data_IF_750780354450
#
_entry.id   IF_750780354450
#
_cell.length_a   1.000
_cell.length_b   1.000
_cell.length_c   1.000
_cell.angle_alpha   90.00
_cell.angle_beta   90.00
_cell.angle_gamma   90.00
#
_symmetry.space_group_name_H-M   'P 1'
#
loop_
_entity.id
_entity.type
_entity.pdbx_description
1 polymer ?
#
# COMPACT_ATOMS: atom_id res chain seq x y z
N UNK A 1 -7.34 9.54 -9.67
CA UNK A 1 -5.74 9.95 -9.73
C UNK A 1 -5.74 11.11 -9.56
N UNK A 2 -4.77 12.43 -8.83
CA UNK A 2 -3.96 13.47 -8.70
C UNK A 2 -2.95 13.44 -9.86
N UNK A 3 -3.32 13.31 -11.32
CA UNK A 3 -2.42 13.26 -12.34
C UNK A 3 -1.97 14.24 -12.31
N UNK A 4 -2.20 15.67 -12.03
CA UNK A 4 -1.64 17.12 -11.96
C UNK A 4 0.01 16.99 -12.38
N UNK A 5 0.71 15.82 -11.70
CA UNK A 5 2.06 16.07 -11.70
C UNK A 5 2.22 15.10 -12.97
N UNK A 6 1.75 14.79 -13.70
CA UNK A 6 1.63 14.59 -15.32
C UNK A 6 1.62 15.85 -16.27
N UNK A 7 0.75 16.51 -15.77
CA UNK A 7 0.32 17.83 -17.03
C UNK A 7 1.54 19.00 -16.91
N UNK A 8 2.57 18.47 -15.82
CA UNK A 8 3.56 19.52 -15.99
C UNK A 8 4.16 19.67 -17.13
N UNK A 9 5.05 20.50 -17.65
CA UNK A 9 5.54 20.87 -18.83
C UNK A 9 7.51 21.00 -18.45
N UNK A 10 8.27 20.38 -19.68
CA UNK A 10 9.13 19.89 -19.14
C UNK A 10 10.10 20.82 -18.84
N UNK A 11 9.69 22.08 -18.64
CA UNK A 11 10.35 23.58 -17.61
C UNK A 11 9.82 23.32 -16.03
N UNK A 12 8.63 23.36 -16.14
CA UNK A 12 8.34 22.60 -14.60
C UNK A 12 8.60 21.77 -13.69
N UNK A 13 9.20 20.54 -14.72
CA UNK A 13 9.82 19.37 -14.20
C UNK A 13 11.29 19.68 -13.33
N UNK A 14 11.81 20.24 -14.67
CA UNK A 14 13.49 20.94 -14.64
C UNK A 14 13.38 21.76 -13.10
N UNK A 15 12.41 22.68 -13.38
CA UNK A 15 12.44 23.83 -12.04
C UNK A 15 12.11 23.03 -10.91
N UNK A 16 11.29 21.95 -10.46
CA UNK A 16 11.31 21.15 -9.49
C UNK A 16 12.52 20.41 -8.77
N UNK A 17 12.78 19.79 -9.61
CA UNK A 17 14.27 19.23 -9.90
C UNK A 17 15.46 19.80 -9.48
N UNK A 18 15.48 21.60 -9.88
CA UNK A 18 16.44 22.49 -9.25
C UNK A 18 16.34 22.77 -8.01
N UNK A 19 14.93 21.99 -7.18
CA UNK A 19 15.23 22.46 -5.81
C UNK A 19 15.87 21.58 -4.95
N UNK A 20 16.16 20.32 -5.65
CA UNK A 20 16.76 19.24 -4.33
C UNK A 20 17.91 18.90 -5.46
N UNK A 21 18.76 19.16 -6.53
CA UNK A 21 19.99 18.48 -7.49
C UNK A 21 20.26 20.23 -7.99
N UNK A 22 21.51 20.10 -7.67
CA UNK A 22 21.90 21.20 -7.89
C UNK A 22 22.97 20.36 -9.61
N UNK A 23 22.90 21.14 -10.36
CA UNK A 23 23.67 21.07 -11.89
C UNK A 23 22.82 20.20 -12.46
N UNK A 24 23.80 19.21 -13.46
CA UNK A 24 23.15 18.40 -14.49
C UNK A 24 22.04 18.80 -15.17
N UNK A 25 21.96 19.57 -16.02
CA UNK A 25 20.79 20.31 -16.68
C UNK A 25 20.40 19.51 -17.31
N UNK A 26 21.24 18.66 -18.45
CA UNK A 26 21.32 17.87 -19.82
C UNK A 26 20.18 16.66 -19.05
N UNK A 27 20.67 16.06 -17.88
CA UNK A 27 19.95 14.68 -17.51
C UNK A 27 18.56 15.27 -17.04
N UNK A 28 18.89 16.38 -16.15
CA UNK A 28 17.23 16.89 -15.69
C UNK A 28 16.08 17.07 -17.07
N UNK A 29 16.76 17.89 -18.23
CA UNK A 29 15.78 18.02 -18.86
C UNK A 29 15.64 16.83 -20.37
N UNK A 30 16.44 16.16 -20.12
CA UNK A 30 16.56 14.85 -20.93
C UNK A 30 15.10 13.91 -19.91
N UNK A 31 14.99 13.74 -18.95
CA UNK A 31 14.47 13.17 -18.39
C UNK A 31 13.17 13.82 -18.00
N UNK A 32 13.02 15.13 -18.09
CA UNK A 32 11.44 16.20 -18.32
C UNK A 32 10.82 15.82 -19.71
N UNK A 33 11.44 15.61 -20.73
CA UNK A 33 11.35 15.07 -21.93
C UNK A 33 10.58 14.24 -21.64
N UNK A 34 11.38 12.79 -21.42
CA UNK A 34 11.06 11.24 -21.22
C UNK A 34 9.40 11.41 -20.42
N UNK A 35 9.14 12.19 -19.15
CA UNK A 35 8.18 12.29 -18.93
C UNK A 35 6.93 12.47 -19.72
N UNK A 36 7.16 13.96 -20.00
CA UNK A 36 6.27 14.92 -21.12
C UNK A 36 5.93 13.65 -22.49
N UNK A 37 6.70 12.50 -22.64
CA UNK A 37 6.53 12.08 -23.83
C UNK A 37 5.25 10.75 -23.23
N UNK A 38 5.39 10.78 -22.02
CA UNK A 38 4.72 10.10 -21.26
C UNK A 38 3.18 10.33 -21.49
N UNK A 39 3.04 11.57 -20.97
CA UNK A 39 1.57 12.26 -21.27
C UNK A 39 1.12 12.44 -22.55
N UNK A 40 2.05 12.94 -23.17
CA UNK A 40 1.61 12.94 -24.71
C UNK A 40 1.43 11.59 -25.21
N UNK A 41 1.65 10.37 -25.33
CA UNK A 41 1.12 8.85 -25.42
C UNK A 41 -0.28 8.97 -25.17
N UNK A 42 -0.09 9.33 -23.52
CA UNK A 42 -1.47 8.92 -23.04
C UNK A 42 -2.60 10.04 -23.59
N UNK A 43 -2.42 10.75 -24.82
CA UNK A 43 -3.64 11.72 -25.50
C UNK A 43 -3.88 11.42 -27.14
N UNK A 44 -2.91 10.06 -26.70
CA UNK A 44 -2.99 9.44 -28.54
C UNK A 44 -4.03 8.48 -29.03
N UNK A 45 -4.42 8.21 -29.97
CA UNK A 45 -5.22 7.11 -30.21
C UNK A 45 -5.09 5.63 -29.61
N UNK A 46 -5.72 4.81 -29.66
CA UNK A 46 -5.04 3.60 -29.11
C UNK A 46 -4.45 2.64 -29.67
N UNK A 47 -3.82 2.94 -31.63
CA UNK A 47 -3.48 2.17 -32.50
C UNK A 47 -1.69 3.06 -31.91
N UNK A 48 -1.73 4.40 -32.36
CA UNK A 48 -0.60 5.05 -31.92
C UNK A 48 0.38 4.74 -30.86
N UNK A 49 -0.95 4.45 -29.53
CA UNK A 49 -0.19 4.27 -28.15
C UNK A 49 1.10 2.99 -28.48
N UNK A 50 0.56 1.80 -28.61
CA UNK A 50 0.77 0.51 -28.68
C UNK A 50 2.49 0.88 -29.83
N UNK A 51 2.20 1.79 -30.86
CA UNK A 51 3.63 1.83 -31.71
C UNK A 51 4.63 2.37 -30.96
N UNK A 52 4.02 2.98 -30.11
CA UNK A 52 5.51 4.62 -29.04
C UNK A 52 5.36 3.66 -28.01
N UNK A 53 7.10 2.89 -28.24
CA UNK A 53 7.47 2.59 -27.12
C UNK A 53 7.61 3.58 -26.36
N UNK A 54 8.47 3.64 -24.97
CA UNK A 54 9.18 4.12 -24.19
C UNK A 54 10.09 4.43 -24.53
N UNK A 55 10.50 5.88 -24.17
CA UNK A 55 11.91 6.62 -24.29
C UNK A 55 12.70 5.95 -22.83
N UNK A 56 13.29 5.03 -23.11
CA UNK A 56 14.25 4.57 -22.02
C UNK A 56 15.61 5.50 -21.63
N UNK A 57 16.38 6.16 -20.86
CA UNK A 57 17.16 6.40 -20.38
C UNK A 57 18.50 5.73 -20.07
N UNK A 58 19.70 6.13 -20.32
CA UNK A 58 21.00 5.43 -20.22
C UNK A 58 21.56 6.59 -19.59
N UNK A 59 21.86 6.51 -18.17
CA UNK A 59 22.65 7.62 -17.92
C UNK A 59 23.97 7.30 -17.18
N UNK A 60 24.70 8.01 -18.02
CA UNK A 60 26.51 7.75 -18.00
C UNK A 60 27.16 8.98 -17.12
N UNK A 61 28.30 8.73 -16.39
CA UNK A 61 28.63 9.00 -14.68
C UNK A 61 29.15 8.95 -13.69
N UNK A 62 30.49 9.43 -13.09
CA UNK A 62 31.14 8.32 -11.96
C UNK A 62 29.54 8.78 -11.48
N UNK A 63 29.99 7.57 -10.13
CA UNK A 63 29.36 7.99 -8.70
C UNK A 63 29.40 8.67 -7.92
N UNK A 64 28.21 9.48 -7.22
CA UNK A 64 27.61 10.67 -6.46
C UNK A 64 27.60 11.76 -6.93
N UNK A 65 27.35 11.58 -8.52
CA UNK A 65 26.83 12.90 -9.23
C UNK A 65 25.99 12.93 -9.12
N UNK A 66 24.52 12.34 -8.69
CA UNK A 66 23.32 12.67 -8.47
C UNK A 66 22.14 11.41 -9.41
N UNK A 67 22.72 10.64 -10.21
CA UNK A 67 22.25 9.97 -10.81
C UNK A 67 20.69 9.11 -10.54
N UNK A 68 20.92 8.28 -9.39
CA UNK A 68 19.62 7.94 -8.69
C UNK A 68 18.92 9.23 -8.07
N UNK A 69 19.36 10.29 -7.71
CA UNK A 69 18.17 11.15 -7.05
C UNK A 69 17.50 12.09 -8.59
N UNK A 70 18.25 12.20 -8.97
CA UNK A 70 17.12 12.09 -10.07
C UNK A 70 16.45 11.32 -10.44
N UNK A 71 16.34 10.12 -10.98
CA UNK A 71 15.29 9.52 -10.98
C UNK A 71 14.20 9.34 -9.78
N UNK A 72 14.86 9.26 -8.47
CA UNK A 72 14.13 9.41 -7.07
C UNK A 72 13.31 10.94 -7.05
N UNK A 73 13.72 11.68 -7.32
CA UNK A 73 13.00 13.02 -6.90
C UNK A 73 11.93 13.03 -8.54
N UNK A 74 12.40 12.68 -10.07
CA UNK A 74 11.53 12.64 -10.88
C UNK A 74 10.45 12.10 -10.61
N UNK A 75 10.87 10.58 -10.24
CA UNK A 75 9.21 9.90 -9.85
C UNK A 75 8.31 10.30 -8.62
N UNK A 76 9.24 11.18 -8.07
CA UNK A 76 8.23 11.91 -6.30
C UNK A 76 7.47 13.21 -7.16
N UNK A 77 7.86 13.70 -8.17
CA UNK A 77 7.55 15.19 -9.13
C UNK A 77 6.43 14.57 -9.65
N UNK A 78 6.16 13.31 -10.22
CA UNK A 78 4.58 12.86 -11.06
C UNK A 78 3.96 12.27 -10.61
N UNK A 79 3.73 11.73 -9.07
CA UNK A 79 3.67 10.56 -8.03
C UNK A 79 3.46 9.13 -8.75
N UNK A 80 4.84 9.23 -9.40
CA UNK A 80 5.06 7.44 -9.94
C UNK A 80 5.37 6.39 -9.06
N UNK A 81 5.06 5.27 -8.98
CA UNK A 81 5.97 4.18 -8.11
C UNK A 81 7.14 3.99 -8.72
N UNK A 82 8.26 3.89 -7.97
CA UNK A 82 9.60 4.02 -7.78
C UNK A 82 10.27 2.29 -7.43
N UNK A 83 10.83 2.08 -8.08
CA UNK A 83 12.10 0.86 -7.04
C UNK A 83 13.64 0.94 -7.83
N UNK A 84 14.10 0.89 -6.81
CA UNK A 84 15.55 1.05 -7.43
C UNK A 84 16.23 -0.42 -7.69
N UNK A 85 16.80 -1.28 -8.63
CA UNK A 85 17.56 -2.66 -8.00
C UNK A 85 18.80 -2.02 -8.66
N UNK A 86 19.91 -3.24 -7.81
CA UNK A 86 21.49 -3.30 -8.33
C UNK A 86 21.46 -4.46 -9.31
N UNK A 87 21.96 -4.38 -10.74
CA UNK A 87 21.66 -4.97 -11.84
C UNK A 87 22.42 -6.80 -11.16
N UNK A 88 24.14 -6.00 -10.24
CA UNK A 88 24.71 -7.64 -10.09
C UNK A 88 23.82 -8.19 -9.20
N UNK A 89 22.97 -8.33 -8.72
CA UNK A 89 21.87 -8.63 -7.98
C UNK A 89 21.45 -10.22 -8.52
N UNK A 90 21.35 -10.18 -10.22
CA UNK A 90 20.57 -11.50 -10.92
C UNK A 90 21.90 -11.89 -11.01
N UNK A 91 23.01 -11.48 -11.29
CA UNK A 91 24.71 -12.32 -11.63
C UNK A 91 25.21 -13.46 -10.35
N UNK A 92 24.47 -13.54 -9.50
CA UNK A 92 25.16 -14.17 -7.95
C UNK A 92 24.42 -15.49 -7.98
N UNK A 93 25.39 -16.78 -8.95
CA UNK A 93 25.32 -17.71 -8.47
C UNK A 93 25.37 -18.36 -7.65
N UNK A 94 24.41 -18.87 -6.78
CA UNK A 94 24.78 -18.99 -5.42
C UNK A 94 23.34 -19.32 -4.43
N UNK A 95 22.58 -18.80 -4.42
CA UNK A 95 21.01 -18.70 -3.85
C UNK A 95 19.75 -18.58 -4.41
N UNK A 96 19.26 -19.19 -4.89
CA UNK A 96 17.55 -19.48 -5.54
C UNK A 96 17.30 -18.14 -6.19
N UNK A 97 18.15 -17.49 -7.64
CA UNK A 97 18.26 -16.23 -7.68
C UNK A 97 17.06 -15.31 -7.60
N UNK A 98 17.04 -14.32 -7.25
CA UNK A 98 15.93 -13.46 -7.64
C UNK A 98 15.48 -13.51 -9.10
N UNK A 99 14.62 -13.80 -9.44
CA UNK A 99 14.41 -13.70 -10.78
C UNK A 99 14.34 -12.04 -11.09
N UNK A 100 14.44 -11.72 -12.12
CA UNK A 100 14.50 -10.35 -13.04
C UNK A 100 13.10 -9.54 -12.83
N UNK A 101 12.02 -10.70 -12.92
CA UNK A 101 10.69 -10.43 -13.09
C UNK A 101 10.14 -9.60 -11.51
N UNK A 102 11.20 -9.81 -10.63
CA UNK A 102 11.12 -9.68 -9.12
C UNK A 102 11.02 -7.92 -9.13
N UNK A 103 11.92 -7.54 -9.92
CA UNK A 103 11.95 -5.89 -10.12
C UNK A 103 10.36 -5.17 -10.53
N UNK A 104 9.54 -6.22 -11.40
CA UNK A 104 7.79 -5.47 -11.68
C UNK A 104 7.28 -5.49 -10.70
N UNK A 105 7.34 -7.17 -9.99
CA UNK A 105 6.49 -7.38 -8.49
C UNK A 105 6.71 -6.01 -7.21
N UNK A 106 7.73 -5.67 -7.56
CA UNK A 106 8.70 -5.00 -6.29
C UNK A 106 7.65 -3.68 -6.71
N UNK A 107 7.74 -3.40 -8.11
CA UNK A 107 7.35 -1.84 -8.59
C UNK A 107 5.71 -1.64 -8.04
N UNK A 108 5.03 -2.87 -8.95
CA UNK A 108 3.31 -3.72 -8.17
C UNK A 108 3.43 -3.28 -6.88
N UNK A 109 4.16 -3.34 -5.65
CA UNK A 109 3.74 -3.57 -4.58
C UNK A 109 4.12 -2.48 -3.97
N UNK A 110 5.36 -1.32 -4.61
CA UNK A 110 4.82 -0.26 -4.24
C UNK A 110 4.04 1.20 -5.13
N UNK A 111 3.63 0.82 -6.15
CA UNK A 111 2.44 1.08 -6.51
C UNK A 111 1.10 0.92 -5.43
N UNK A 112 0.49 -0.17 -5.49
CA UNK A 112 -0.47 -0.56 -4.07
C UNK A 112 -0.62 -0.18 -3.22
N UNK A 113 0.73 0.24 -2.29
CA UNK A 113 1.04 1.01 -1.40
C UNK A 113 0.91 2.57 -1.44
N UNK A 114 0.82 2.74 -2.97
CA UNK A 114 1.03 4.60 -2.85
C UNK A 114 -0.47 4.79 -2.99
N UNK A 115 -0.91 4.03 -4.19
CA UNK A 115 -2.90 4.03 -4.15
C UNK A 115 -3.45 4.17 -2.50
N UNK A 116 -3.24 3.36 -2.08
CA UNK A 116 -4.01 2.73 -1.12
C UNK A 116 -3.45 4.05 0.18
N UNK A 117 -2.32 4.73 0.53
CA UNK A 117 -2.01 5.59 1.26
C UNK A 117 -2.89 7.29 0.49
N UNK A 118 -3.15 7.44 -0.88
CA UNK A 118 -3.91 8.50 -1.90
C UNK A 118 -5.11 7.64 -1.36
N UNK A 119 -6.05 7.01 -1.53
CA UNK A 119 -7.33 6.50 -0.78
C UNK A 119 -7.59 7.23 0.65
N UNK A 120 -6.34 6.79 1.49
CA UNK A 120 -6.43 6.78 3.14
C UNK A 120 -6.74 7.77 3.23
N UNK A 121 -6.06 8.91 2.54
CA UNK A 121 -6.02 10.44 2.77
C UNK A 121 -6.70 11.06 2.60
N UNK A 122 -7.62 10.61 1.18
CA UNK A 122 -9.01 11.20 0.58
C UNK A 122 -10.00 10.85 1.71
N UNK A 123 -10.27 9.81 2.14
CA UNK A 123 -11.58 8.90 3.13
C UNK A 123 -11.15 9.67 4.59
N UNK A 124 -9.90 10.11 5.16
CA UNK A 124 -9.62 10.75 6.31
C UNK A 124 -10.38 12.07 6.12
N UNK A 125 -9.65 12.91 4.87
CA UNK A 125 -10.60 14.31 4.48
C UNK A 125 -12.00 14.60 5.07
N UNK A 126 -12.59 13.38 4.58
CA UNK A 126 -14.13 13.15 4.46
C UNK A 126 -14.79 12.66 5.02
N UNK A 127 -14.07 12.24 6.03
CA UNK A 127 -15.54 10.89 7.46
C UNK A 127 -14.49 10.97 8.60
N UNK A 128 -14.62 12.36 9.36
CA UNK A 128 -14.16 12.64 10.88
C UNK A 128 -15.25 11.62 11.85
N UNK A 129 -16.31 11.59 10.98
CA UNK A 129 -17.79 11.31 12.12
C UNK A 129 -17.61 10.18 12.26
N UNK A 130 -17.29 9.53 11.69
CA UNK A 130 -17.49 7.54 12.41
C UNK A 130 -16.71 7.10 13.22
N UNK A 131 -15.30 7.50 13.28
CA UNK A 131 -14.20 7.40 14.42
C UNK A 131 -14.70 7.99 15.62
N UNK A 132 -15.70 9.13 15.61
CA UNK A 132 -16.12 9.71 16.46
C UNK A 132 -17.33 9.37 17.57
N UNK A 133 -18.17 8.54 16.61
CA UNK A 133 -19.02 7.80 16.90
C UNK A 133 -18.70 6.34 17.91
N UNK A 134 -17.74 5.93 16.91
CA UNK A 134 -17.26 4.80 17.83
C UNK A 134 -16.32 4.85 19.24
N UNK A 135 -15.72 5.57 19.25
CA UNK A 135 -15.03 6.09 20.17
C UNK A 135 -16.26 7.08 21.21
N UNK A 136 -17.09 7.65 21.20
CA UNK A 136 -18.00 7.98 22.32
C UNK A 136 -19.05 6.39 22.55
N UNK A 137 -19.11 5.31 21.56
CA UNK A 137 -19.54 4.20 22.21
C UNK A 137 -18.46 3.66 22.90
N UNK A 138 -17.46 3.83 23.27
CA UNK A 138 -16.17 3.25 23.82
C UNK A 138 -15.85 3.97 25.09
N UNK A 139 -16.32 5.50 25.08
CA UNK A 139 -15.98 6.10 26.05
C UNK A 139 -17.32 6.00 27.35
N UNK A 140 -19.01 5.87 26.78
CA UNK A 140 -19.78 5.70 26.91
C UNK A 140 -20.40 4.42 26.59
N UNK A 141 -20.32 3.19 27.10
CA UNK A 141 -21.08 1.88 27.33
C UNK A 141 -22.45 2.82 27.16
N UNK A 142 -23.17 2.69 25.82
CA UNK A 142 -24.43 1.84 25.92
C UNK A 142 -24.77 0.46 26.63
N UNK A 143 -25.36 0.37 27.44
CA UNK A 143 -25.46 -0.62 28.45
C UNK A 143 -25.99 -1.88 27.26
N UNK A 144 -24.77 -2.85 26.55
CA UNK A 144 -24.85 -3.84 26.18
C UNK A 144 -25.25 -4.16 27.35
N UNK A 145 -26.96 -5.31 27.38
CA UNK A 145 -27.23 -6.36 28.28
C UNK A 145 -26.10 -6.79 28.27
N UNK A 146 -25.25 -7.27 29.50
CA UNK A 146 -24.68 -8.15 29.92
C UNK A 146 -25.76 -9.32 30.52
N UNK A 147 -25.81 -10.51 29.46
CA UNK A 147 -27.18 -11.56 29.68
C UNK A 147 -27.24 -11.87 31.15
N UNK A 148 -28.40 -11.27 31.73
CA UNK A 148 -28.64 -11.77 33.19
C UNK A 148 -28.62 -13.34 32.82
N UNK A 149 -27.90 -14.18 32.79
CA UNK A 149 -27.83 -15.36 33.21
C UNK A 149 -29.32 -15.52 34.34
N UNK A 150 -30.29 -14.83 34.27
CA UNK A 150 -31.31 -15.23 35.47
C UNK A 150 -31.71 -16.82 34.62
N UNK A 151 -31.23 -18.38 35.03
CA UNK A 151 -31.53 -19.45 34.80
C UNK A 151 -33.03 -19.72 35.56
N UNK A 152 -34.32 -19.39 34.62
CA UNK A 152 -35.33 -19.85 35.37
C UNK A 152 -35.26 -20.85 35.85
N UNK A 153 -35.39 -21.39 36.95
CA UNK A 153 -35.75 -23.06 37.53
C UNK A 153 -36.54 -23.76 37.25
N UNK A 154 -37.56 -22.87 36.12
CA UNK A 154 -38.55 -23.64 36.26
C UNK A 154 -38.83 -24.28 34.25
N UNK A 155 -37.59 -23.82 34.00
CA UNK A 155 -37.63 -24.09 32.11
C UNK A 155 -36.61 -25.61 32.17
N UNK A 156 -35.67 -26.01 33.31
CA UNK A 156 -34.98 -27.02 33.32
C UNK A 156 -35.81 -28.14 33.83
N UNK A 157 -37.09 -27.90 33.99
CA UNK A 157 -37.98 -28.65 34.68
C UNK A 157 -39.16 -29.60 33.54
N UNK A 158 -39.55 -28.63 32.82
CA UNK A 158 -40.34 -28.86 31.60
C UNK A 158 -39.56 -29.35 30.61
N UNK A 159 -39.01 -30.86 30.28
CA UNK A 159 -38.12 -31.35 29.92
C UNK A 159 -38.25 -31.40 28.35
N UNK A 160 -37.66 -30.73 27.23
CA UNK A 160 -37.40 -31.30 25.85
C UNK A 160 -37.98 -30.63 24.78
N UNK A 161 -37.84 -30.06 23.79
CA UNK A 161 -38.09 -30.12 22.32
C UNK A 161 -38.74 -28.63 21.89
N UNK A 162 -38.44 -27.98 21.68
CA UNK A 162 -39.20 -27.21 20.44
C UNK A 162 -38.11 -26.42 20.13
N UNK A 163 -37.73 -26.80 18.91
CA UNK A 163 -36.92 -25.88 18.04
C UNK A 163 -37.30 -24.75 17.40
N UNK A 164 -37.33 -23.48 18.14
CA UNK A 164 -37.70 -22.40 17.74
C UNK A 164 -36.65 -21.98 16.16
N UNK A 165 -37.15 -22.03 14.93
CA UNK A 165 -36.73 -21.58 13.96
C UNK A 165 -37.61 -20.28 13.41
N UNK A 166 -36.88 -19.33 13.14
CA UNK A 166 -37.57 -18.60 13.16
C UNK A 166 -37.36 -17.04 14.13
N UNK A 167 -37.44 -16.29 14.70
CA UNK A 167 -36.62 -14.83 15.03
C UNK A 167 -35.65 -14.41 14.25
N UNK A 168 -35.85 -13.96 13.01
CA UNK A 168 -34.73 -12.72 12.60
C UNK A 168 -34.91 -11.55 13.60
N UNK A 169 -33.30 -12.02 14.55
CA UNK A 169 -32.90 -10.88 15.49
C UNK A 169 -32.64 -9.57 14.81
N UNK A 170 -33.94 -8.62 13.90
CA UNK A 170 -33.65 -7.56 14.01
C UNK A 170 -33.45 -6.84 15.24
N UNK A 171 -32.18 -6.06 15.76
CA UNK A 171 -31.85 -5.19 16.39
C UNK A 171 -32.95 -4.36 16.79
N UNK A 172 -34.04 -4.60 17.38
CA UNK A 172 -34.58 -3.56 18.67
C UNK A 172 -33.79 -2.79 19.27
N UNK A 173 -32.95 -1.62 18.91
CA UNK A 173 -32.25 -0.56 19.84
C UNK A 173 -33.32 0.25 20.54
N UNK A 174 -33.89 -0.55 21.67
CA UNK A 174 -34.46 0.23 22.93
C UNK A 174 -33.96 1.62 22.94
N UNK A 175 -35.01 2.52 22.88
CA UNK A 175 -34.11 3.87 23.48
C UNK A 175 -33.82 4.26 24.48
N UNK A 176 -32.60 5.45 24.41
CA UNK A 176 -31.64 5.21 25.39
C UNK A 176 -32.38 5.96 26.50
N UNK A 177 -32.51 5.50 27.74
CA UNK A 177 -32.77 6.82 28.78
C UNK A 177 -32.11 8.23 28.53
N UNK A 178 -33.65 9.08 28.98
CA UNK A 178 -32.87 10.48 28.63
C UNK A 178 -31.62 10.87 29.49
N UNK A 179 -31.55 10.32 30.91
CA UNK A 179 -29.85 10.57 31.25
C UNK A 179 -28.74 9.92 30.55
N UNK A 180 -28.44 9.22 29.53
CA UNK A 180 -27.78 8.49 29.30
C UNK A 180 -27.42 9.14 27.60
N UNK A 181 -28.62 9.80 27.24
CA UNK A 181 -28.52 10.73 26.10
C UNK A 181 -28.11 12.42 26.34
N UNK A 182 -27.95 12.70 27.74
CA UNK A 182 -27.49 14.10 28.56
C UNK A 182 -25.92 13.80 28.09
N UNK A 183 -25.43 12.36 29.18
CA UNK A 183 -24.32 12.44 29.08
C UNK A 183 -23.58 12.15 28.07
N UNK A 184 -23.95 11.18 26.81
CA UNK A 184 -23.55 11.59 25.30
C UNK A 184 -23.68 12.68 24.96
N UNK A 185 -24.22 13.49 25.04
CA UNK A 185 -24.25 14.33 24.40
C UNK A 185 -23.10 15.52 25.03
N UNK A 186 -22.96 15.37 26.31
CA UNK A 186 -21.73 16.26 26.97
C UNK A 186 -20.48 15.35 26.32
N UNK A 187 -20.30 14.44 27.16
CA UNK A 187 -19.05 13.94 26.22
C UNK A 187 -18.74 13.68 24.93
N UNK A 188 -19.60 13.93 24.41
CA UNK A 188 -19.72 14.19 22.51
C UNK A 188 -18.64 15.34 22.42
N UNK A 189 -19.39 16.54 23.15
CA UNK A 189 -18.91 17.62 23.28
C UNK A 189 -16.96 18.21 23.73
N UNK A 190 -17.10 17.15 24.74
CA UNK A 190 -15.73 17.67 25.33
C UNK A 190 -14.46 16.64 24.72
N UNK A 191 -14.92 15.32 23.85
CA UNK A 191 -14.15 14.82 22.62
C UNK A 191 -14.16 15.69 21.46
N UNK A 192 -14.91 16.33 20.45
CA UNK A 192 -15.07 17.29 20.29
C UNK A 192 -13.80 18.95 20.72
N UNK A 193 -13.76 18.74 21.86
CA UNK A 193 -13.12 19.85 22.36
C UNK A 193 -11.97 19.67 22.72
N UNK A 194 -11.75 18.33 22.40
CA UNK A 194 -9.98 17.27 22.82
C UNK A 194 -9.91 17.41 24.31
N UNK A 195 -10.69 17.43 24.99
CA UNK A 195 -10.62 17.57 26.65
C UNK A 195 -10.29 16.17 27.44
N UNK A 196 -10.73 15.05 26.41
CA UNK A 196 -10.92 13.98 26.52
C UNK A 196 -9.17 13.27 25.84
N UNK A 197 -8.15 13.73 25.31
CA UNK A 197 -7.36 12.79 24.70
C UNK A 197 -6.30 12.01 25.54
N UNK A 198 -6.22 12.22 26.96
CA UNK A 198 -5.47 11.63 28.19
C UNK A 198 -6.30 10.45 28.55
N UNK A 199 -7.65 10.60 28.70
CA UNK A 199 -8.48 9.20 29.45
C UNK A 199 -8.34 8.38 28.55
N UNK A 200 -7.89 7.20 29.50
CA UNK A 200 -7.45 5.11 28.69
C UNK A 200 -8.88 5.18 28.62
N UNK A 201 -8.72 4.27 26.42
CA UNK A 201 -9.71 3.67 26.28
C UNK A 201 -9.70 2.21 25.97
N UNK A 202 -10.47 1.17 25.85
CA UNK A 202 -10.03 0.10 25.53
C UNK A 202 -10.25 -0.10 24.51
N UNK A 203 -9.59 -0.77 23.20
CA UNK A 203 -10.16 -1.01 21.78
C UNK A 203 -9.12 -2.32 20.97
N UNK A 204 -10.08 -3.04 20.54
CA UNK A 204 -9.53 -4.33 19.99
C UNK A 204 -8.73 -3.63 18.51
N UNK A 205 -7.57 -3.64 19.06
CA UNK A 205 -6.53 -3.36 17.62
C UNK A 205 -6.05 -4.96 16.89
N UNK A 206 -6.03 -5.40 15.98
CA UNK A 206 -5.27 -6.99 14.91
C UNK A 206 -3.68 -6.43 15.41
N UNK A 207 -3.19 -7.41 16.25
CA UNK A 207 -2.23 -7.29 16.36
C UNK A 207 -1.10 -8.15 15.21
N UNK A 208 -0.57 -7.73 14.65
CA UNK A 208 0.63 -8.71 13.68
C UNK A 208 1.34 -9.44 14.42
N UNK A 209 0.96 -11.00 14.00
CA UNK A 209 1.50 -12.09 15.29
C UNK A 209 3.15 -12.01 14.89
N UNK A 210 3.92 -11.43 13.82
CA UNK A 210 4.85 -11.49 13.67
C UNK A 210 5.67 -10.31 14.65
N UNK A 211 5.35 -9.84 15.76
CA UNK A 211 6.66 -9.57 16.83
C UNK A 211 6.54 -10.28 17.68
N UNK A 212 6.14 -11.25 17.88
CA UNK A 212 6.32 -12.57 19.14
C UNK A 212 7.11 -13.48 18.61
N UNK A 213 7.62 -13.65 17.08
CA UNK A 213 8.36 -14.84 16.62
C UNK A 213 9.96 -14.45 16.62
N UNK A 214 10.12 -13.63 17.74
CA UNK A 214 11.69 -13.37 18.14
C UNK A 214 11.83 -14.66 19.44
N UNK A 215 11.39 -15.22 20.04
CA UNK A 215 11.97 -16.22 20.79
C UNK A 215 12.18 -17.74 20.67
N UNK A 216 12.14 -18.28 19.33
CA UNK A 216 12.11 -19.34 19.12
C UNK A 216 12.50 -19.72 18.12
N UNK A 217 14.43 -20.20 17.79
CA UNK A 217 15.10 -21.02 17.04
C UNK A 217 14.79 -20.66 15.33
N UNK A 218 15.88 -20.28 14.88
CA UNK A 218 15.94 -19.65 13.51
C UNK A 218 15.76 -21.01 12.43
N UNK A 219 14.91 -22.10 12.39
CA UNK A 219 15.11 -23.02 11.87
C UNK A 219 14.40 -23.60 10.61
N UNK A 220 13.17 -22.67 10.49
CA UNK A 220 11.83 -22.68 10.05
C UNK A 220 10.47 -21.47 9.70
N UNK A 221 11.17 -20.46 8.69
CA UNK A 221 10.66 -19.23 8.84
C UNK A 221 9.82 -19.18 7.38
N UNK A 222 9.59 -20.06 6.48
CA UNK A 222 8.73 -20.56 5.83
C UNK A 222 7.60 -21.05 6.45
N UNK A 223 7.49 -22.43 7.57
CA UNK A 223 6.70 -22.81 7.68
C UNK A 223 5.80 -22.29 8.91
N UNK A 224 6.58 -20.92 9.30
CA UNK A 224 5.98 -19.85 10.38
C UNK A 224 4.89 -18.82 9.84
N UNK A 225 5.47 -18.45 8.22
CA UNK A 225 4.50 -17.52 7.42
C UNK A 225 3.34 -18.28 6.68
N UNK A 226 3.38 -19.44 6.22
CA UNK A 226 2.23 -20.29 6.30
C UNK A 226 1.36 -20.86 7.46
N UNK A 227 1.82 -21.03 8.57
CA UNK A 227 1.12 -21.08 9.72
C UNK A 227 0.57 -19.75 10.36
N UNK A 228 0.94 -18.67 9.85
CA UNK A 228 0.58 -17.15 10.40
C UNK A 228 -0.97 -16.76 9.55
N UNK A 229 -0.56 -17.33 8.23
CA UNK A 229 -1.60 -17.10 7.01
C UNK A 229 -3.12 -17.60 7.57
N UNK A 230 -2.72 -19.10 8.10
CA UNK A 230 -3.82 -19.84 8.55
C UNK A 230 -4.40 -19.63 9.83
N UNK A 231 -3.82 -18.79 10.37
CA UNK A 231 -4.42 -18.38 12.17
C UNK A 231 -5.28 -17.16 11.89
N UNK A 232 -6.34 -17.13 12.21
CA UNK A 232 -7.24 -15.80 12.53
C UNK A 232 -6.69 -14.83 12.89
N UNK A 233 -6.61 -13.45 12.48
CA UNK A 233 -6.07 -12.74 12.86
C UNK A 233 -6.73 -12.11 14.42
N UNK A 234 -5.96 -12.40 15.22
CA UNK A 234 -6.90 -12.39 16.53
C UNK A 234 -6.59 -10.92 17.22
N UNK A 235 -7.94 -10.40 17.33
CA UNK A 235 -8.21 -8.86 17.40
C UNK A 235 -7.48 -9.22 19.03
N UNK A 236 -6.35 -7.96 19.54
CA UNK A 236 -6.29 -8.26 21.05
C UNK A 236 -6.63 -6.77 21.65
N UNK A 237 -7.18 -6.86 22.30
CA UNK A 237 -7.82 -5.60 23.51
C UNK A 237 -6.42 -4.67 23.94
N UNK A 238 -6.09 -3.55 23.65
CA UNK A 238 -5.30 -2.54 24.51
C UNK A 238 -5.81 -1.71 24.71
N UNK A 239 -5.73 -1.22 26.25
CA UNK A 239 -5.47 0.65 26.65
C UNK A 239 -5.18 1.13 26.37
N UNK A 240 -5.19 2.15 25.64
CA UNK A 240 -4.87 3.15 24.82
C UNK A 240 -5.22 4.78 25.69
N UNK A 241 -4.08 5.64 25.22
CA UNK A 241 -5.16 6.89 25.28
C UNK A 241 -6.55 7.51 23.98
N UNK A 242 -6.87 8.50 24.16
CA UNK A 242 -7.93 8.24 23.47
C UNK A 242 -7.46 9.04 22.42
N UNK A 243 -6.36 9.94 21.96
CA UNK A 243 -5.47 10.91 21.13
C UNK A 243 -5.03 9.21 20.21
N UNK A 244 -4.68 8.20 20.73
CA UNK A 244 -3.93 7.29 20.26
C UNK A 244 -4.79 6.03 19.51
N UNK A 245 -6.41 5.74 20.11
CA UNK A 245 -7.16 5.08 19.60
C UNK A 245 -7.68 6.33 18.91
N UNK A 246 -7.98 7.12 18.75
CA UNK A 246 -8.54 8.36 17.29
C UNK A 246 -7.74 7.58 16.14
N UNK A 247 -6.57 8.07 16.23
CA UNK A 247 -5.36 7.40 15.06
C UNK A 247 -5.84 5.96 14.25
N UNK A 248 -5.89 4.90 15.29
CA UNK A 248 -6.27 3.69 14.92
C UNK A 248 -7.64 3.24 14.59
N UNK A 249 -7.97 4.04 15.24
CA UNK A 249 -9.88 3.86 14.68
C UNK A 249 -9.86 4.24 13.05
N UNK A 250 -9.33 5.77 12.90
CA UNK A 250 -9.57 6.29 12.09
C UNK A 250 -8.63 5.23 10.52
N UNK A 251 -7.78 4.73 11.04
CA UNK A 251 -6.83 4.03 10.29
C UNK A 251 -7.53 2.81 10.03
N UNK A 252 -8.22 2.08 10.46
CA UNK A 252 -9.09 0.38 10.23
C UNK A 252 -10.02 1.02 9.74
N UNK A 253 -10.60 2.17 9.55
CA UNK A 253 -12.24 2.70 9.26
C UNK A 253 -12.15 2.74 7.83
N UNK A 254 -10.59 3.72 7.20
CA UNK A 254 -10.07 4.17 6.42
C UNK A 254 -9.60 2.85 5.22
N UNK A 255 -9.53 1.94 6.06
CA UNK A 255 -8.84 0.50 5.30
C UNK A 255 -10.34 -0.20 5.23
N UNK A 256 -11.29 -0.25 5.82
CA UNK A 256 -12.53 -0.93 5.65
C UNK A 256 -13.48 0.15 4.57
N UNK A 257 -13.29 1.26 4.73
CA UNK A 257 -14.23 1.85 3.39
C UNK A 257 -12.79 1.72 2.10
N UNK A 258 -11.69 1.01 1.95
CA UNK A 258 -11.43 1.31 0.72
C UNK A 258 -11.61 0.15 0.44
N UNK A 259 -12.01 0.27 -0.91
CA UNK A 259 -12.20 -1.28 -2.22
C UNK A 259 -11.32 -1.45 -2.80
N UNK A 260 -10.87 -2.50 -2.11
CA UNK A 260 -9.45 -3.18 -2.41
C UNK A 260 -9.05 -3.47 -3.79
N UNK A 261 -10.44 -3.79 -4.42
CA UNK A 261 -10.17 -4.57 -5.91
C UNK A 261 -10.29 -3.23 -6.86
N UNK A 262 -10.84 -2.12 -6.26
CA UNK A 262 -10.58 -0.59 -7.24
C UNK A 262 -9.28 0.00 -7.05
N UNK A 263 -8.74 -0.30 -6.07
CA UNK A 263 -7.34 0.33 -5.71
C UNK A 263 -6.58 -0.42 -6.32
N UNK A 264 -6.32 -2.13 -5.66
CA UNK A 264 -5.98 -2.69 -7.09
C UNK A 264 -5.73 -2.69 -8.26
N UNK A 265 -6.49 -2.38 -8.86
CA UNK A 265 -7.02 -2.07 -10.44
C UNK A 265 -6.02 -0.87 -11.07
N UNK A 266 -6.08 0.25 -9.83
CA UNK A 266 -6.14 1.62 -10.36
C UNK A 266 -4.56 1.27 -9.67
N UNK A 267 -3.76 0.81 -8.96
CA UNK A 267 -2.24 0.50 -8.80
C UNK A 267 -1.55 -0.66 -9.79
N UNK A 268 -2.35 -1.40 -10.43
CA UNK A 268 -1.63 -1.80 -11.61
C UNK A 268 -2.01 -0.58 -12.79
N UNK A 269 -2.70 -0.23 -13.53
CA UNK A 269 -3.16 0.81 -14.07
C UNK A 269 -1.46 1.83 -13.95
N UNK A 270 -1.44 2.08 -12.47
CA UNK A 270 -0.56 3.48 -12.39
C UNK A 270 0.77 2.45 -11.99
N UNK A 271 0.86 1.15 -12.28
CA UNK A 271 2.64 0.94 -12.75
C UNK A 271 2.88 0.63 -14.04
N UNK A 272 1.99 0.48 -14.30
CA UNK A 272 1.82 0.20 -16.42
C UNK A 272 2.41 1.40 -16.96
N UNK A 273 1.65 2.19 -16.27
CA UNK A 273 1.84 3.97 -17.09
C UNK A 273 2.87 5.01 -16.87
N UNK A 274 2.93 5.02 -15.18
CA UNK A 274 3.66 5.55 -14.82
C UNK A 274 5.02 4.88 -13.95
N UNK A 275 5.20 3.81 -14.03
CA UNK A 275 6.37 3.11 -13.25
C UNK A 275 7.33 3.34 -13.69
N UNK A 276 8.66 3.57 -12.89
CA UNK A 276 9.76 3.35 -13.28
C UNK A 276 10.58 2.78 -12.32
N UNK A 277 11.51 1.96 -13.06
CA UNK A 277 12.60 0.84 -12.56
C UNK A 277 13.99 2.06 -12.97
N UNK A 278 14.41 1.94 -11.84
CA UNK A 278 15.89 2.63 -11.92
C UNK A 278 17.06 1.09 -12.17
N UNK A 279 17.61 0.56 -13.38
CA UNK A 279 18.48 -0.47 -12.66
C UNK A 279 19.94 0.34 -12.31
N UNK A 280 20.52 0.26 -11.31
CA UNK A 280 21.50 0.66 -11.23
C UNK A 280 23.18 0.26 -11.60
N UNK A 281 24.13 0.15 -11.33
CA UNK A 281 25.66 -0.75 -12.10
C UNK A 281 25.37 -1.25 -12.72
N UNK A 282 24.33 -0.95 -14.12
CA UNK A 282 24.21 -1.72 -15.53
C UNK A 282 25.16 -2.19 -16.23
N UNK A 283 26.38 -1.14 -15.69
CA UNK A 283 27.82 -1.24 -16.41
C UNK A 283 28.32 -2.78 -16.20
N UNK A 284 28.34 -3.09 -14.93
CA UNK A 284 28.45 -4.29 -14.41
C UNK A 284 28.27 -5.30 -14.77
N UNK A 285 27.52 -5.54 -15.57
CA UNK A 285 27.04 -6.62 -16.29
C UNK A 285 26.89 -7.04 -17.59
N UNK A 286 27.49 -5.89 -18.24
CA UNK A 286 27.96 -5.58 -19.64
C UNK A 286 29.36 -6.83 -19.67
N UNK A 287 29.56 -7.37 -21.15
CA UNK A 287 30.44 -8.35 -21.54
C UNK A 287 32.03 -7.41 -21.84
N UNK A 288 33.30 -7.60 -21.56
CA UNK A 288 33.62 -7.50 -22.40
C UNK A 288 34.46 -8.62 -23.55
N UNK A 289 34.74 -7.98 -24.68
CA UNK A 289 34.76 -9.28 -25.63
C UNK A 289 35.76 -9.68 -25.64
N UNK A 290 36.69 -10.37 -24.24
CA UNK A 290 38.16 -11.24 -23.87
C UNK A 290 38.14 -12.17 -23.19
N UNK A 291 36.86 -12.13 -22.09
CA UNK A 291 36.86 -13.19 -21.42
C UNK A 291 35.43 -14.45 -21.17
N UNK A 292 35.62 -15.32 -21.80
CA UNK A 292 34.53 -16.16 -22.47
C UNK A 292 34.03 -16.83 -20.43
N UNK A 293 34.50 -17.13 -19.78
CA UNK A 293 33.87 -17.57 -18.64
C UNK A 293 32.91 -16.99 -17.58
N UNK A 294 33.06 -15.94 -17.01
CA UNK A 294 32.33 -14.77 -16.42
C UNK A 294 31.23 -14.50 -17.36
N UNK A 295 31.63 -14.28 -18.54
CA UNK A 295 30.45 -13.41 -19.52
C UNK A 295 29.18 -14.22 -19.91
N UNK A 296 29.54 -15.41 -19.41
CA UNK A 296 27.95 -16.18 -19.87
C UNK A 296 26.52 -15.93 -18.95
N UNK A 297 27.44 -16.08 -17.45
CA UNK A 297 26.30 -15.21 -16.78
C UNK A 297 25.60 -13.94 -16.79
N UNK A 298 26.50 -12.77 -17.40
CA UNK A 298 26.34 -11.25 -17.20
C UNK A 298 25.52 -11.21 -18.44
N UNK A 299 26.01 -12.25 -19.64
CA UNK A 299 25.34 -12.36 -20.78
C UNK A 299 23.09 -12.66 -20.33
N UNK A 300 23.49 -13.41 -19.92
CA UNK A 300 22.16 -14.39 -19.23
C UNK A 300 21.31 -13.45 -18.41
N UNK A 301 21.79 -11.97 -17.65
CA UNK A 301 21.29 -11.17 -17.10
C UNK A 301 20.52 -10.09 -17.88
N UNK A 302 21.54 -9.68 -19.04
CA UNK A 302 21.15 -8.96 -20.24
C UNK A 302 19.90 -9.66 -20.60
N UNK A 303 19.70 -10.93 -21.19
CA UNK A 303 19.11 -11.27 -21.84
C UNK A 303 17.55 -11.68 -21.19
N UNK A 304 17.50 -11.87 -19.99
CA UNK A 304 16.22 -11.73 -18.87
C UNK A 304 16.18 -10.39 -18.54
N UNK A 305 16.74 -9.25 -18.67
CA UNK A 305 16.29 -7.82 -18.43
C UNK A 305 15.22 -7.31 -20.20
N UNK A 306 15.93 -7.84 -20.95
CA UNK A 306 15.52 -7.72 -22.68
C UNK A 306 13.58 -7.88 -23.07
N UNK A 307 13.40 -8.90 -21.83
CA UNK A 307 12.37 -8.83 -22.12
C UNK A 307 11.41 -7.76 -21.41
N UNK A 308 11.95 -7.40 -19.76
CA UNK A 308 10.98 -6.11 -19.66
C UNK A 308 11.44 -4.77 -20.22
N UNK A 309 12.44 -4.96 -20.99
CA UNK A 309 12.36 -3.61 -21.13
C UNK A 309 11.71 -3.34 -22.85
N UNK A 310 11.24 -5.01 -23.36
CA UNK A 310 10.85 -4.72 -24.81
C UNK A 310 9.40 -5.11 -24.44
N UNK A 311 8.75 -5.98 -22.99
CA UNK A 311 7.54 -6.56 -23.57
C UNK A 311 6.32 -5.05 -22.71
N UNK A 312 7.13 -4.15 -23.07
CA UNK A 312 5.03 -2.97 -23.17
C UNK A 312 4.67 -3.59 -24.01
N UNK A 313 4.90 -4.47 -24.97
CA UNK A 313 4.22 -5.30 -25.99
C UNK A 313 4.38 -7.10 -25.95
N UNK A 314 3.62 -7.62 -25.12
CA UNK A 314 2.90 -8.76 -25.66
C UNK A 314 2.03 -9.22 -24.77
N UNK A 315 0.43 -9.21 -24.17
CA UNK A 315 -0.45 -10.58 -23.97
C UNK A 315 -0.35 -11.19 -25.24
N UNK A 316 -0.25 -12.36 -24.64
CA UNK A 316 -0.14 -13.57 -25.33
C UNK A 316 -1.66 -13.79 -24.26
N UNK A 317 -2.68 -13.66 -25.28
CA UNK A 317 -4.09 -14.65 -25.17
C UNK A 317 -5.35 -13.69 -25.63
N UNK A 318 -5.85 -13.65 -27.28
CA UNK A 318 -6.50 -13.69 -27.39
C UNK A 318 -6.93 -15.13 -28.37
N UNK A 319 -7.33 -16.25 -27.54
CA UNK A 319 -8.51 -17.51 -28.26
C UNK A 319 -9.28 -17.10 -28.65
N UNK A 320 -9.82 -17.17 -29.55
CA UNK A 320 -11.06 -17.43 -30.17
C UNK A 320 -11.26 -18.68 -29.74
#
# INVERSE_FOLDING_TARGET
MDTAGIRLTPKEIVSKLNEYIVGQNDAKRKVAIALRNRYRRSLLDEESKQEISPKNILMIGPTGVGKTEIARRMAKVVGAPFIKVEATKFTEVGYVGRDVESMVRDLVDVSVRLVKAQKKSLVQMKQQLRPMKNLLSLLVPSMKKKASQTNNPLESLFGGAIPNFGQNNEDEEEPPTEEIKTKRSEIKRQLEEGKLEKEKVRIKVEQDPGALGMLGTNQNQQMQEMMNQLMPKKKVEREVAVETARKILADSYADELIDQESANQEALELAEQMGIIFIDEIDKVATNNHNSGQDVSRQGVQRDILPILKVALFKPNMVL
#
